data_IF_353385991613
#
_entry.id   IF_353385991613
#
_cell.length_a   1.000
_cell.length_b   1.000
_cell.length_c   1.000
_cell.angle_alpha   90.00
_cell.angle_beta   90.00
_cell.angle_gamma   90.00
#
_symmetry.space_group_name_H-M   'P 1'
#
loop_
_entity.id
_entity.type
_entity.pdbx_description
1 polymer ?
#
# COMPACT_ATOMS: atom_id res chain seq x y z
N UNK A 1 -2.52 0.11 -13.42
CA UNK A 1 -2.32 1.20 -12.15
C UNK A 1 -3.56 2.03 -12.48
N UNK A 2 -3.75 2.57 -11.04
CA UNK A 2 -4.91 3.83 -10.72
C UNK A 2 -4.24 5.19 -10.79
N UNK A 3 -4.81 5.66 -11.16
CA UNK A 3 -4.32 7.50 -11.26
C UNK A 3 -5.21 8.04 -10.33
N UNK A 4 -4.44 8.73 -9.31
CA UNK A 4 -5.48 9.61 -8.50
C UNK A 4 -5.59 11.36 -9.21
N UNK A 5 -7.15 11.54 -9.14
CA UNK A 5 -6.48 12.83 -9.63
C UNK A 5 -7.51 13.69 -8.51
N UNK A 6 -7.33 15.19 -8.41
CA UNK A 6 -7.45 16.35 -7.53
C UNK A 6 -8.57 16.66 -8.06
N UNK A 7 -9.47 17.43 -7.43
CA UNK A 7 -10.67 18.17 -7.53
C UNK A 7 -10.93 19.17 -8.43
N UNK A 8 -9.49 19.40 -9.05
CA UNK A 8 -9.58 20.12 -10.79
C UNK A 8 -9.27 18.97 -11.78
N UNK A 9 -8.68 17.96 -11.19
CA UNK A 9 -8.98 16.83 -12.81
C UNK A 9 -7.33 16.94 -13.21
N UNK A 10 -6.01 16.90 -12.11
CA UNK A 10 -4.65 17.03 -12.15
C UNK A 10 -4.38 15.62 -11.50
N UNK A 11 -3.80 15.44 -12.68
CA UNK A 11 -2.92 13.85 -12.05
C UNK A 11 -2.09 14.14 -10.78
N UNK A 12 -2.33 13.49 -9.96
CA UNK A 12 -1.32 14.26 -8.83
C UNK A 12 -1.10 12.81 -7.54
N UNK A 13 -0.90 11.80 -7.85
CA UNK A 13 -0.73 10.16 -7.55
C UNK A 13 -0.73 9.01 -8.40
N UNK A 14 -0.12 8.25 -8.78
CA UNK A 14 -0.25 6.82 -9.06
C UNK A 14 0.18 5.87 -8.26
N UNK A 15 -0.44 4.52 -8.27
CA UNK A 15 -0.58 3.33 -7.40
C UNK A 15 -0.69 2.07 -8.40
N UNK A 16 0.47 1.24 -8.03
CA UNK A 16 0.21 -0.15 -8.95
C UNK A 16 0.39 -1.50 -7.99
N UNK A 17 0.23 -2.56 -8.04
CA UNK A 17 0.30 -2.98 -6.95
C UNK A 17 1.66 -4.19 -7.59
N UNK A 18 2.43 -4.25 -6.36
CA UNK A 18 3.49 -4.97 -6.96
C UNK A 18 3.76 -6.35 -6.42
N UNK A 19 2.68 -6.47 -5.57
CA UNK A 19 2.48 -7.91 -4.94
C UNK A 19 0.93 -8.49 -4.96
N UNK A 20 0.65 -9.37 -5.43
CA UNK A 20 -0.75 -9.50 -5.36
C UNK A 20 -1.44 -9.48 -3.36
N UNK A 21 -2.41 -9.67 -3.54
CA UNK A 21 -2.87 -10.13 -1.81
C UNK A 21 -3.14 -11.38 -1.99
N UNK A 22 -2.27 -12.48 -1.99
CA UNK A 22 -2.39 -13.45 -2.16
C UNK A 22 -2.89 -14.57 -0.83
N UNK A 23 -4.46 -15.05 -0.32
CA UNK A 23 -4.16 -15.50 0.23
C UNK A 23 -3.82 -17.16 0.84
N UNK A 24 -2.88 -17.38 2.53
CA UNK A 24 -2.38 -18.50 2.76
C UNK A 24 -3.42 -19.99 2.42
N UNK A 25 -2.86 -20.90 1.93
CA UNK A 25 -3.81 -22.36 1.57
C UNK A 25 -4.72 -22.65 2.78
N UNK A 26 -6.05 -22.26 2.71
CA UNK A 26 -7.38 -22.92 3.64
C UNK A 26 -7.61 -21.68 4.15
N UNK A 27 -7.24 -20.81 4.10
CA UNK A 27 -7.89 -19.55 4.68
C UNK A 27 -7.77 -18.04 4.05
N UNK A 28 -8.65 -17.50 4.31
CA UNK A 28 -8.53 -15.64 3.50
C UNK A 28 -7.62 -14.73 4.18
N UNK A 29 -6.63 -15.28 4.67
CA UNK A 29 -5.21 -14.38 5.14
C UNK A 29 -4.50 -14.20 4.50
N UNK A 30 -4.26 -12.80 4.09
CA UNK A 30 -2.54 -12.81 3.27
C UNK A 30 -1.64 -12.39 4.76
N UNK A 31 -0.80 -13.88 5.01
CA UNK A 31 0.46 -13.15 5.66
C UNK A 31 1.45 -11.97 5.09
N UNK A 32 1.79 -11.99 6.81
CA UNK A 32 3.55 -10.90 6.73
C UNK A 32 4.06 -11.61 6.05
N UNK A 33 4.29 -12.79 5.73
CA UNK A 33 5.43 -12.85 4.98
C UNK A 33 5.26 -13.09 3.49
N UNK A 34 3.99 -13.22 3.06
CA UNK A 34 3.63 -12.55 1.20
C UNK A 34 2.89 -11.31 1.18
N UNK A 35 3.10 -10.37 2.17
CA UNK A 35 2.34 -9.03 2.75
C UNK A 35 1.86 -8.35 0.69
N UNK A 36 0.89 -8.25 0.87
CA UNK A 36 0.25 -7.29 -0.64
C UNK A 36 1.12 -5.98 -0.36
N UNK A 37 1.10 -5.65 -1.59
CA UNK A 37 1.91 -4.71 -1.58
C UNK A 37 1.71 -3.33 -2.52
N UNK A 38 1.64 -2.42 -2.46
CA UNK A 38 1.36 -1.43 -3.89
C UNK A 38 2.81 -0.23 -3.98
N UNK A 39 3.04 -0.20 -5.13
CA UNK A 39 3.86 1.18 -5.24
C UNK A 39 3.31 2.62 -5.38
N UNK A 40 3.36 2.96 -4.85
CA UNK A 40 3.34 4.39 -4.89
C UNK A 40 3.74 5.72 -5.54
N UNK A 41 3.23 6.09 -6.59
CA UNK A 41 3.99 7.57 -7.68
C UNK A 41 3.95 8.61 -7.41
N UNK A 42 4.61 9.33 -7.94
CA UNK A 42 4.46 10.80 -7.81
C UNK A 42 4.66 11.10 -9.12
N UNK A 43 4.51 12.51 -9.67
CA UNK A 43 4.77 13.14 -10.86
C UNK A 43 5.72 13.58 -10.85
N UNK A 44 6.64 13.36 -11.93
CA UNK A 44 8.04 13.92 -11.83
C UNK A 44 8.39 14.41 -12.88
N UNK A 45 8.12 16.04 -12.56
CA UNK A 45 8.30 17.28 -13.05
C UNK A 45 7.12 17.53 -13.87
N UNK A 46 6.74 18.62 -14.80
CA UNK A 46 5.81 19.44 -15.44
C UNK A 46 5.02 18.06 -16.68
N UNK A 47 5.43 17.13 -16.46
CA UNK A 47 5.01 16.37 -17.94
C UNK A 47 4.11 14.97 -16.49
N UNK A 48 2.88 14.68 -16.99
CA UNK A 48 1.95 14.27 -16.43
C UNK A 48 2.50 12.41 -17.17
N UNK A 49 3.42 11.81 -18.14
CA UNK A 49 3.71 11.07 -18.18
C UNK A 49 4.65 10.58 -17.60
N UNK A 50 5.56 11.69 -16.37
CA UNK A 50 6.60 11.12 -16.17
C UNK A 50 6.22 10.33 -14.46
N UNK A 51 6.34 9.46 -14.05
CA UNK A 51 5.88 8.53 -12.80
C UNK A 51 7.45 8.30 -11.94
N UNK A 52 7.31 9.02 -10.94
CA UNK A 52 8.72 8.38 -9.94
C UNK A 52 8.07 7.81 -8.67
N UNK A 53 8.71 6.92 -8.27
CA UNK A 53 8.40 6.05 -7.25
C UNK A 53 8.63 6.97 -6.32
N UNK A 54 7.73 7.17 -5.14
CA UNK A 54 7.91 7.71 -3.76
C UNK A 54 7.67 6.63 -2.54
N UNK A 55 7.11 5.60 -3.03
CA UNK A 55 7.12 4.74 -1.24
C UNK A 55 6.24 3.40 -1.97
N UNK A 56 6.63 2.61 -0.65
CA UNK A 56 5.85 0.97 -0.65
C UNK A 56 4.95 1.05 0.29
N UNK A 57 4.05 0.75 0.23
CA UNK A 57 3.05 0.15 1.13
C UNK A 57 2.67 -1.19 1.01
N UNK A 58 2.64 -1.73 1.75
CA UNK A 58 2.53 -2.95 2.41
C UNK A 58 1.34 -3.27 3.22
N UNK A 59 0.59 -4.13 3.30
CA UNK A 59 -0.64 -4.57 4.07
C UNK A 59 -0.96 -6.34 4.22
N UNK A 60 -0.87 -6.83 5.37
CA UNK A 60 -1.16 -8.20 5.71
C UNK A 60 -2.64 -8.25 6.54
N UNK A 61 -2.59 -9.29 7.17
CA UNK A 61 -3.53 -9.51 8.22
C UNK A 61 -2.80 -10.35 9.20
N UNK A 62 -2.70 -9.78 10.39
CA UNK A 62 -1.66 -10.73 11.31
C UNK A 62 -2.65 -11.37 11.99
N UNK A 63 -1.58 -12.73 12.61
CA UNK A 63 -2.72 -14.03 13.47
C UNK A 63 -2.02 -13.30 14.87
N UNK A 64 -3.53 -13.62 15.48
CA UNK A 64 -3.70 -12.71 17.13
C UNK A 64 -4.76 -13.47 17.29
N UNK A 65 -4.84 -13.42 19.18
CA UNK A 65 -6.16 -13.48 20.01
C UNK A 65 -7.39 -12.47 19.13
N UNK A 66 -6.76 -11.18 18.58
CA UNK A 66 -7.69 -10.17 18.12
C UNK A 66 -7.30 -9.99 16.44
N UNK A 67 -7.69 -9.77 15.14
CA UNK A 67 -7.66 -9.42 13.98
C UNK A 67 -7.30 -8.78 14.26
N UNK A 68 -5.60 -8.20 13.38
CA UNK A 68 -5.22 -7.40 13.09
C UNK A 68 -5.03 -7.07 11.45
N UNK A 69 -4.97 -5.71 11.03
CA UNK A 69 -4.49 -5.30 9.89
C UNK A 69 -3.08 -4.79 10.57
N UNK A 70 -1.83 -5.76 9.35
CA UNK A 70 -0.37 -5.14 9.56
C UNK A 70 -0.57 -3.81 8.59
N UNK A 71 0.58 -2.92 8.57
CA UNK A 71 1.17 -2.48 7.74
C UNK A 71 2.33 -2.18 7.57
N UNK A 72 3.37 -1.52 6.60
CA UNK A 72 4.61 -0.74 6.93
C UNK A 72 4.43 -0.08 5.45
N UNK A 73 5.03 1.18 5.68
CA UNK A 73 5.07 2.25 4.71
C UNK A 73 6.98 2.26 4.50
N UNK A 74 7.26 2.44 3.42
CA UNK A 74 9.02 2.88 2.94
C UNK A 74 8.63 3.76 1.94
N UNK A 75 10.01 4.73 2.72
CA UNK A 75 10.19 5.58 1.07
C UNK A 75 11.44 4.57 0.30
N UNK A 76 10.42 5.12 -1.18
CA UNK A 76 11.90 4.82 -1.97
C UNK A 76 12.64 5.64 -2.31
N UNK A 77 13.63 5.66 -2.22
CA UNK A 77 15.24 6.25 -2.52
C UNK A 77 15.61 6.44 -3.93
N UNK A 78 16.07 7.36 -4.75
CA UNK A 78 16.98 7.49 -5.69
C UNK A 78 17.21 6.36 -6.67
N UNK A 79 17.70 5.35 -5.95
CA UNK A 79 18.55 3.89 -6.20
C UNK A 79 17.53 2.83 -6.24
N UNK A 80 16.01 2.78 -6.22
CA UNK A 80 15.41 2.34 -6.37
C UNK A 80 14.55 1.38 -5.26
N UNK A 81 13.86 0.01 -5.75
CA UNK A 81 13.17 -0.52 -4.69
C UNK A 81 14.13 -1.19 -3.76
N UNK A 82 15.24 -1.54 -3.78
CA UNK A 82 16.30 -2.09 -3.27
C UNK A 82 16.97 -1.51 -2.07
N UNK A 83 16.51 -0.11 -1.86
CA UNK A 83 17.14 0.64 -1.05
C UNK A 83 15.77 1.40 -0.54
N UNK A 84 15.74 1.34 0.11
CA UNK A 84 13.54 2.21 1.16
C UNK A 84 14.12 2.79 2.41
N UNK A 85 13.85 3.65 2.92
CA UNK A 85 13.64 3.95 4.33
C UNK A 85 12.02 3.50 4.98
N UNK A 86 12.66 2.94 6.09
CA UNK A 86 11.14 2.60 6.82
C UNK A 86 10.71 3.61 7.62
N UNK A 87 9.48 4.13 7.24
CA UNK A 87 8.88 5.71 8.04
C UNK A 87 7.56 4.98 8.84
N UNK A 88 6.90 3.97 8.65
CA UNK A 88 5.94 3.48 9.37
C UNK A 88 5.82 2.09 9.46
N UNK A 89 5.33 1.34 10.44
CA UNK A 89 4.86 0.34 10.66
C UNK A 89 4.61 -0.02 11.72
N UNK A 90 2.97 -0.75 11.90
CA UNK A 90 2.34 -1.20 12.71
C UNK A 90 0.92 -2.40 12.69
N UNK A 91 0.35 -2.26 13.74
CA UNK A 91 -0.71 -3.34 13.65
C UNK A 91 -2.08 -2.37 13.73
N UNK A 92 -2.69 -2.33 12.91
CA UNK A 92 -4.51 -1.88 13.23
C UNK A 92 -5.67 -2.91 13.95
N UNK A 93 -6.12 -2.61 15.06
CA UNK A 93 -7.11 -3.44 15.30
C UNK A 93 -8.42 -3.42 14.34
N UNK A 94 -8.72 -4.71 14.07
CA UNK A 94 -10.08 -4.73 13.06
C UNK A 94 -11.14 -4.68 14.07
N UNK A 95 -11.29 -3.82 14.60
CA UNK A 95 -12.82 -3.63 15.37
C UNK A 95 -13.77 -3.54 14.25
N UNK A 96 -14.49 -4.32 14.65
CA UNK A 96 -15.68 -4.45 12.94
C UNK A 96 -16.17 -3.22 12.94
N UNK A 97 -15.83 -2.39 12.20
CA UNK A 97 -16.84 -0.79 11.71
C UNK A 97 -18.13 -1.49 11.78
N UNK A 98 -18.56 -0.71 12.57
CA UNK A 98 -20.53 -1.19 12.83
C UNK A 98 -20.86 -0.32 11.11
N UNK A 99 -21.53 -1.00 10.72
CA UNK A 99 -22.14 -1.17 9.15
C UNK A 99 -22.68 -0.02 9.24
N UNK A 100 -22.15 0.70 7.87
CA UNK A 100 -22.67 1.95 7.27
C UNK A 100 -23.99 1.25 6.48
N UNK A 101 -24.98 1.58 7.22
CA UNK A 101 -26.19 1.33 5.73
C UNK A 101 -26.25 2.09 5.07
N UNK A 102 -25.78 2.00 3.92
CA UNK A 102 -26.07 2.82 2.78
C UNK A 102 -27.63 2.31 2.66
#
# INVERSE_FOLDING_TARGET
>A
MIIIYDLSGSAVAAASMITPFVPSPGSDRVSRSNAGAWLILRPNGACVSSWKHWGRLQAWRERGPVDGLGYKFELVTDTGLTSTIPIAEGTMSMKKVVNFAL
#
